data_IF_178593894080
#
_entry.id   IF_178593894080
#
_cell.length_a   1.000
_cell.length_b   1.000
_cell.length_c   1.000
_cell.angle_alpha   90.00
_cell.angle_beta   90.00
_cell.angle_gamma   90.00
#
_symmetry.space_group_name_H-M   'P 1'
#
loop_
_entity.id
_entity.type
_entity.pdbx_description
1 polymer ?
#
# COMPACT_ATOMS: atom_id res chain seq x y z
N UNK A 1 -0.93 -7.98 18.49
CA UNK A 1 -0.78 -6.57 18.62
C UNK A 1 0.49 -6.27 17.80
N UNK A 2 1.18 -6.86 17.36
CA UNK A 2 2.45 -6.76 16.43
C UNK A 2 2.27 -5.81 15.04
N UNK A 3 1.33 -6.14 14.41
CA UNK A 3 0.88 -6.05 13.17
C UNK A 3 0.66 -4.74 12.84
N UNK A 4 0.02 -3.78 13.99
CA UNK A 4 -0.64 -2.38 13.42
C UNK A 4 0.28 -1.52 13.41
N UNK A 5 1.67 -1.70 14.21
CA UNK A 5 2.80 -0.78 14.17
C UNK A 5 3.27 -0.64 12.87
N UNK A 6 3.56 -1.80 11.50
CA UNK A 6 4.35 -1.59 10.38
C UNK A 6 3.33 -0.88 9.13
N UNK A 7 1.39 -0.74 9.66
CA UNK A 7 1.11 -0.09 8.94
C UNK A 7 0.81 1.34 8.91
N UNK A 8 1.31 1.80 10.11
CA UNK A 8 1.18 3.70 10.31
C UNK A 8 2.41 3.93 9.48
N UNK A 9 3.21 3.32 8.72
CA UNK A 9 4.57 3.99 8.07
C UNK A 9 3.75 4.13 6.43
N UNK A 10 2.29 3.87 5.91
CA UNK A 10 1.63 4.33 4.63
C UNK A 10 0.68 5.70 5.20
N UNK A 11 0.51 6.37 6.36
CA UNK A 11 0.15 7.28 6.48
C UNK A 11 1.34 8.06 7.24
N UNK A 12 2.65 8.21 6.86
CA UNK A 12 3.76 8.69 6.99
C UNK A 12 4.04 8.88 5.44
N UNK A 13 4.12 7.88 4.30
CA UNK A 13 3.97 7.93 3.48
C UNK A 13 2.71 8.31 2.00
N UNK A 14 2.28 8.66 2.64
CA UNK A 14 0.52 8.84 2.01
C UNK A 14 0.53 9.40 0.74
N UNK A 15 1.84 10.85 0.92
CA UNK A 15 2.25 11.37 -0.04
C UNK A 15 2.51 10.76 -1.59
N UNK A 16 3.44 9.53 -0.80
CA UNK A 16 4.20 9.22 -2.00
C UNK A 16 3.44 7.75 -2.33
N UNK A 17 2.38 7.28 -1.82
CA UNK A 17 0.99 6.30 -2.14
C UNK A 17 0.51 6.33 -3.63
N UNK A 18 0.89 5.64 -4.36
CA UNK A 18 0.71 5.83 -5.91
C UNK A 18 -0.13 4.58 -6.39
N UNK A 19 -1.58 4.66 -6.73
CA UNK A 19 -2.23 3.11 -7.07
C UNK A 19 -2.42 3.56 -8.56
N UNK A 20 -2.08 2.89 -9.58
CA UNK A 20 -2.49 3.01 -11.30
C UNK A 20 -3.37 2.01 -11.17
N UNK A 21 -4.60 1.89 -11.83
CA UNK A 21 -5.33 1.14 -12.45
C UNK A 21 -5.08 0.92 -13.72
N UNK A 22 -4.40 -0.29 -14.17
CA UNK A 22 -4.25 -0.69 -15.63
C UNK A 22 -5.24 -1.38 -16.32
N UNK A 23 -6.20 -1.79 -15.61
CA UNK A 23 -7.99 -2.19 -16.67
C UNK A 23 -8.82 -2.35 -15.46
N UNK A 24 -10.04 -2.44 -15.97
CA UNK A 24 -11.24 -2.45 -14.90
C UNK A 24 -12.11 -2.99 -15.76
N UNK A 25 -13.01 -3.92 -15.88
CA UNK A 25 -14.27 -4.72 -16.42
C UNK A 25 -14.64 -5.89 -15.96
N UNK A 26 -15.97 -5.92 -16.55
CA UNK A 26 -16.90 -6.92 -16.27
C UNK A 26 -16.42 -8.53 -17.09
N UNK A 27 -16.64 -9.32 -16.37
CA UNK A 27 -16.32 -10.65 -16.65
C UNK A 27 -18.00 -11.79 -16.35
N UNK A 28 -17.93 -12.27 -17.57
CA UNK A 28 -19.22 -13.31 -17.11
C UNK A 28 -19.16 -14.51 -18.29
N UNK A 29 -19.15 -15.71 -17.37
CA UNK A 29 -18.74 -17.18 -17.54
C UNK A 29 -19.87 -18.16 -17.83
N UNK A 30 -19.97 -19.19 -18.46
CA UNK A 30 -20.90 -20.09 -18.64
C UNK A 30 -20.53 -21.02 -17.76
N UNK A 31 -21.28 -22.02 -17.31
CA UNK A 31 -20.61 -23.22 -16.33
C UNK A 31 -19.22 -23.77 -17.17
N UNK A 32 -18.85 -24.22 -16.12
CA UNK A 32 -17.83 -25.16 -16.82
C UNK A 32 -16.77 -23.95 -17.16
N UNK A 33 -16.52 -23.35 -17.02
CA UNK A 33 -15.35 -22.14 -17.40
C UNK A 33 -14.56 -22.40 -16.91
N UNK A 34 -13.86 -22.21 -17.43
CA UNK A 34 -11.43 -22.77 -16.59
C UNK A 34 -11.05 -21.94 -17.45
N UNK A 35 -10.15 -21.30 -16.41
CA UNK A 35 -8.85 -20.20 -16.69
C UNK A 35 -7.78 -20.27 -15.47
N UNK A 36 -6.77 -20.49 -16.47
CA UNK A 36 -5.13 -20.90 -15.72
C UNK A 36 -4.50 -19.43 -16.38
N UNK A 37 -4.00 -18.79 -15.41
CA UNK A 37 -2.96 -17.68 -15.47
C UNK A 37 -2.28 -17.03 -14.23
N UNK A 38 -1.51 -16.15 -14.33
CA UNK A 38 -0.44 -15.62 -13.70
C UNK A 38 -0.76 -14.13 -14.40
N UNK A 39 -0.43 -13.10 -13.31
CA UNK A 39 -0.24 -11.59 -13.85
C UNK A 39 0.78 -11.18 -13.65
N UNK A 40 1.01 -10.13 -13.95
CA UNK A 40 1.98 -9.22 -13.90
C UNK A 40 2.08 -7.98 -12.60
N UNK A 41 0.76 -7.58 -13.08
CA UNK A 41 0.16 -6.86 -11.86
C UNK A 41 -0.88 -7.38 -10.42
N UNK A 42 -1.27 -6.49 -9.55
CA UNK A 42 -2.29 -7.30 -9.04
C UNK A 42 -3.82 -7.03 -9.52
N UNK A 43 -4.09 -8.41 -9.38
CA UNK A 43 -6.09 -8.37 -9.74
C UNK A 43 -6.68 -8.53 -8.84
N UNK A 44 -7.87 -7.67 -8.78
CA UNK A 44 -8.96 -7.80 -8.03
C UNK A 44 -9.73 -8.04 -8.19
N UNK A 45 -11.29 -9.55 -7.97
CA UNK A 45 -12.25 -9.85 -8.48
C UNK A 45 -13.25 -9.42 -7.36
N UNK A 46 -14.47 -9.18 -7.75
CA UNK A 46 -15.77 -8.59 -6.95
C UNK A 46 -16.68 -9.79 -7.57
N UNK A 47 -16.45 -10.65 -6.87
CA UNK A 47 -17.40 -11.79 -7.52
C UNK A 47 -19.19 -11.36 -7.26
N UNK A 48 -19.87 -11.19 -7.98
CA UNK A 48 -21.01 -10.74 -8.06
C UNK A 48 -22.27 -11.88 -8.23
N UNK A 49 -22.17 -12.82 -9.21
CA UNK A 49 -22.88 -14.19 -9.04
C UNK A 49 -21.82 -15.21 -9.08
N UNK A 50 -23.07 -16.39 -8.79
CA UNK A 50 -22.28 -17.70 -8.66
C UNK A 50 -21.05 -18.27 -7.26
N UNK A 51 -20.51 -18.74 -8.17
CA UNK A 51 -19.63 -19.56 -6.96
C UNK A 51 -18.22 -19.73 -8.31
N UNK A 52 -16.72 -19.67 -7.73
CA UNK A 52 -15.73 -19.75 -7.80
C UNK A 52 -14.43 -21.16 -7.23
N UNK A 53 -14.33 -21.93 -7.76
CA UNK A 53 -13.24 -22.59 -7.53
C UNK A 53 -12.17 -22.21 -7.71
N UNK A 54 -10.66 -21.86 -7.07
CA UNK A 54 -9.54 -21.32 -7.39
C UNK A 54 -8.70 -22.31 -6.44
N UNK A 55 -7.68 -22.78 -7.26
CA UNK A 55 -6.36 -23.72 -6.84
C UNK A 55 -5.60 -22.67 -7.37
N UNK A 56 -4.62 -22.68 -6.47
CA UNK A 56 -3.43 -22.54 -6.56
C UNK A 56 -2.22 -23.31 -5.72
N UNK A 57 -1.88 -24.00 -6.78
CA UNK A 57 -0.85 -25.09 -6.12
C UNK A 57 -1.32 -26.36 -5.79
N UNK A 58 -1.02 -27.13 -4.90
CA UNK A 58 -2.11 -28.47 -4.44
C UNK A 58 -3.70 -28.06 -3.31
N UNK A 59 -3.48 -26.47 -3.44
CA UNK A 59 -4.54 -25.77 -2.49
C UNK A 59 -6.04 -25.43 -3.52
N UNK A 60 -6.86 -25.51 -2.87
CA UNK A 60 -8.08 -25.32 -3.64
C UNK A 60 -8.96 -24.52 -2.31
N UNK A 61 -9.86 -23.36 -3.02
CA UNK A 61 -10.30 -22.39 -2.35
C UNK A 61 -11.39 -22.06 -3.16
N UNK A 62 -12.39 -21.65 -2.12
CA UNK A 62 -14.23 -21.60 -2.63
C UNK A 62 -13.88 -19.85 -2.82
N UNK A 63 -14.67 -19.04 -3.34
CA UNK A 63 -15.30 -17.72 -3.38
C UNK A 63 -16.80 -18.26 -3.68
N UNK A 64 -17.41 -17.19 -3.19
CA UNK A 64 -19.21 -17.45 -3.19
C UNK A 64 -19.62 -15.64 -3.37
N UNK A 65 -20.33 -15.28 -4.27
CA UNK A 65 -20.83 -13.78 -4.50
C UNK A 65 -21.26 -12.93 -2.92
N UNK A 66 -20.42 -11.79 -3.63
CA UNK A 66 -19.79 -10.75 -2.83
C UNK A 66 -18.65 -10.79 -2.19
N UNK A 67 -17.68 -12.06 -2.07
CA UNK A 67 -16.52 -12.35 -2.10
C UNK A 67 -15.91 -11.08 -2.79
N UNK A 68 -14.33 -10.91 -2.26
CA UNK A 68 -13.00 -10.52 -3.11
C UNK A 68 -12.70 -11.72 -3.31
N UNK A 69 -11.50 -11.20 -4.43
CA UNK A 69 -10.58 -11.97 -4.32
C UNK A 69 -9.18 -11.42 -4.92
N UNK A 70 -8.17 -11.34 -4.18
CA UNK A 70 -6.93 -10.84 -4.45
C UNK A 70 -6.14 -11.75 -4.85
N UNK A 71 -5.31 -11.30 -6.16
CA UNK A 71 -3.99 -11.92 -6.64
C UNK A 71 -2.83 -11.07 -6.78
N UNK A 72 -1.88 -11.80 -5.86
CA UNK A 72 -0.38 -11.37 -6.40
C UNK A 72 -0.05 -11.02 -7.85
N UNK A 73 0.82 -10.48 -7.59
CA UNK A 73 1.58 -10.31 -8.87
C UNK A 73 2.64 -11.97 -9.34
N UNK A 74 2.38 -12.71 -10.31
CA UNK A 74 3.25 -13.81 -10.52
C UNK A 74 2.67 -15.07 -9.85
N UNK A 75 1.16 -14.93 -9.12
CA UNK A 75 0.62 -16.26 -8.10
C UNK A 75 -0.05 -16.95 -9.64
N UNK A 76 0.88 -18.33 -9.46
CA UNK A 76 -0.08 -18.83 -11.20
C UNK A 76 -1.52 -19.57 -10.15
N UNK A 77 -2.61 -19.20 -10.92
CA UNK A 77 -4.07 -19.85 -10.58
C UNK A 77 -4.76 -20.67 -11.41
N UNK A 78 -5.61 -21.33 -11.31
CA UNK A 78 -6.76 -22.02 -12.23
C UNK A 78 -8.37 -21.56 -11.45
N UNK A 79 -8.80 -20.97 -11.91
CA UNK A 79 -10.17 -20.36 -11.65
C UNK A 79 -10.93 -21.31 -12.41
N UNK A 80 -12.06 -21.70 -11.72
CA UNK A 80 -13.30 -22.86 -12.16
C UNK A 80 -14.60 -22.27 -12.03
N UNK A 81 -15.62 -21.78 -12.39
CA UNK A 81 -17.13 -21.90 -12.17
C UNK A 81 -17.41 -23.24 -11.90
N UNK A 82 -18.51 -22.71 -10.87
CA UNK A 82 -19.13 -23.94 -9.88
C UNK A 82 -20.71 -23.72 -10.23
N UNK A 83 -21.25 -25.15 -11.16
CA UNK A 83 -22.53 -24.58 -11.09
C UNK A 83 -23.19 -23.54 -12.90
N UNK A 84 -24.25 -22.60 -11.99
CA UNK A 84 -24.89 -22.05 -13.10
C UNK A 84 -23.95 -21.07 -13.88
N UNK A 85 -22.22 -21.03 -13.76
CA UNK A 85 -21.26 -19.52 -14.39
C UNK A 85 -21.55 -19.17 -13.33
N UNK A 86 -20.67 -17.87 -13.62
CA UNK A 86 -20.33 -16.79 -12.68
C UNK A 86 -20.05 -15.25 -13.27
N UNK A 87 -20.20 -14.29 -12.70
CA UNK A 87 -20.09 -13.16 -13.12
C UNK A 87 -19.17 -12.13 -11.81
N UNK A 88 -17.90 -11.56 -12.47
CA UNK A 88 -17.73 -10.68 -11.35
C UNK A 88 -16.57 -9.29 -12.34
N UNK A 89 -16.45 -8.38 -11.26
CA UNK A 89 -15.67 -7.31 -11.81
C UNK A 89 -14.19 -7.19 -11.77
N UNK A 90 -13.32 -7.61 -12.60
CA UNK A 90 -11.56 -7.79 -12.06
C UNK A 90 -11.33 -6.43 -12.14
N UNK A 91 -9.77 -6.39 -11.78
CA UNK A 91 -9.38 -4.69 -11.67
C UNK A 91 -8.05 -5.11 -11.28
N UNK A 92 -7.41 -5.13 -12.37
CA UNK A 92 -5.68 -5.06 -12.58
C UNK A 92 -5.30 -3.61 -12.23
N UNK A 93 -3.98 -4.00 -11.10
CA UNK A 93 -3.58 -2.60 -10.64
C UNK A 93 -2.25 -2.57 -10.32
N UNK A 94 -1.44 -1.97 -10.09
CA UNK A 94 -0.35 -1.34 -8.94
C UNK A 94 -0.10 -0.64 -8.40
N UNK A 95 -0.18 -0.81 -7.11
CA UNK A 95 -0.04 -0.23 -5.17
C UNK A 95 1.52 -0.41 -5.70
N UNK A 96 1.99 1.49 -4.96
CA UNK A 96 3.42 1.58 -4.82
C UNK A 96 3.79 2.73 -4.06
N UNK A 97 4.82 3.48 -3.92
CA UNK A 97 5.19 3.85 -3.20
C UNK A 97 6.67 4.99 -3.90
N UNK A 98 6.45 6.04 -4.44
CA UNK A 98 7.14 6.60 -5.39
C UNK A 98 7.31 5.68 -6.73
N UNK A 99 8.49 5.49 -7.26
CA UNK A 99 9.13 4.78 -8.54
C UNK A 99 8.55 3.04 -8.67
N UNK A 100 8.68 2.66 -6.55
CA UNK A 100 8.72 1.01 -6.12
C UNK A 100 7.06 1.10 -6.38
N UNK A 101 7.10 -0.53 -7.66
CA UNK A 101 5.52 -0.70 -7.23
C UNK A 101 5.69 -2.31 -6.71
N UNK A 102 4.53 -2.83 -6.05
CA UNK A 102 4.44 -3.97 -5.69
C UNK A 102 5.17 -3.66 -4.14
N UNK A 103 4.56 -2.97 -3.33
CA UNK A 103 4.49 -2.80 -2.05
C UNK A 103 3.31 -3.37 -1.55
N UNK A 104 2.34 -4.13 -1.94
CA UNK A 104 1.38 -5.26 -1.33
C UNK A 104 2.58 -6.68 -1.06
N UNK A 105 3.62 -6.90 -1.83
CA UNK A 105 3.98 -7.80 -1.87
C UNK A 105 4.77 -8.20 -0.39
N UNK A 106 4.88 -7.32 0.33
CA UNK A 106 5.72 -7.36 1.92
C UNK A 106 4.52 -7.86 2.84
N UNK A 107 2.96 -8.11 2.14
CA UNK A 107 1.87 -8.31 2.92
C UNK A 107 1.37 -9.93 2.33
N UNK A 108 0.91 -10.79 3.05
CA UNK A 108 0.03 -11.95 2.61
C UNK A 108 -1.19 -11.93 2.08
N UNK A 109 -1.59 -10.92 1.50
CA UNK A 109 -2.58 -10.53 1.05
C UNK A 109 -3.30 -10.99 -0.11
N UNK A 110 -2.61 -12.01 -1.03
CA UNK A 110 -3.74 -12.71 -2.03
C UNK A 110 -4.49 -14.17 -1.44
N UNK A 111 -5.78 -14.08 -1.73
CA UNK A 111 -6.73 -14.47 -1.07
C UNK A 111 -8.23 -14.46 -1.31
N UNK A 112 -8.98 -15.24 -1.12
CA UNK A 112 -10.23 -14.68 -0.55
C UNK A 112 -11.17 -14.26 0.14
N UNK A 113 -11.01 -13.13 0.71
CA UNK A 113 -11.71 -12.14 1.06
C UNK A 113 -12.89 -11.98 1.40
N UNK A 114 -13.76 -12.43 2.34
CA UNK A 114 -15.25 -12.66 2.63
C UNK A 114 -15.98 -10.89 2.59
N UNK A 115 -16.92 -10.58 2.12
CA UNK A 115 -17.73 -9.44 2.13
C UNK A 115 -17.94 -9.15 3.33
N UNK A 116 -17.99 -9.88 4.67
CA UNK A 116 -18.19 -9.06 5.73
C UNK A 116 -17.37 -8.48 6.04
N UNK A 117 -16.06 -8.45 5.89
CA UNK A 117 -14.71 -7.94 6.33
C UNK A 117 -14.56 -6.41 5.73
N UNK A 118 -15.48 -6.13 4.66
CA UNK A 118 -15.39 -5.41 3.92
C UNK A 118 -16.32 -4.48 3.10
N UNK A 119 -17.50 -4.79 3.54
CA UNK A 119 -19.22 -4.68 3.01
C UNK A 119 -19.41 -3.41 2.20
N UNK A 120 -18.90 -2.49 2.89
CA UNK A 120 -19.18 -0.89 2.45
C UNK A 120 -18.40 -0.71 1.40
N UNK A 121 -17.20 -1.00 1.63
CA UNK A 121 -16.02 -0.44 0.46
C UNK A 121 -16.57 -1.45 -0.54
N UNK A 122 -16.74 -2.77 -0.99
CA UNK A 122 -17.79 -3.43 -2.10
C UNK A 122 -18.53 -2.55 -2.44
N UNK A 123 -19.43 -2.52 -1.72
CA UNK A 123 -20.71 -1.37 -2.02
C UNK A 123 -20.28 0.09 -2.65
N UNK A 124 -19.08 0.59 -2.36
CA UNK A 124 -18.94 2.03 -3.02
C UNK A 124 -18.28 1.67 -4.16
N UNK A 125 -16.96 0.85 -4.24
CA UNK A 125 -16.79 0.44 -5.45
C UNK A 125 -17.73 0.09 -6.79
N UNK A 126 -18.87 -1.19 -6.33
CA UNK A 126 -19.53 -1.56 -7.46
C UNK A 126 -20.45 0.06 -7.82
N UNK A 127 -20.65 0.58 -7.44
CA UNK A 127 -21.42 2.08 -6.95
C UNK A 127 -21.26 2.98 -8.21
N UNK A 128 -19.45 3.16 -7.37
CA UNK A 128 -18.64 3.62 -8.39
C UNK A 128 -18.60 2.96 -10.08
N UNK A 129 -18.41 1.83 -9.96
CA UNK A 129 -17.89 1.09 -10.95
C UNK A 129 -19.01 0.96 -12.19
N UNK A 130 -19.79 0.98 -11.85
CA UNK A 130 -21.44 1.31 -12.97
C UNK A 130 -21.07 2.98 -13.43
N UNK A 131 -20.95 3.69 -12.70
CA UNK A 131 -20.21 5.27 -13.32
C UNK A 131 -19.11 5.22 -13.66
N UNK A 132 -18.09 4.45 -13.79
CA UNK A 132 -17.51 4.41 -14.63
C UNK A 132 -17.42 3.56 -15.67
N UNK A 133 -18.22 2.77 -16.02
CA UNK A 133 -18.49 1.73 -17.43
C UNK A 133 -19.65 2.50 -18.13
N UNK A 134 -20.13 3.77 -17.62
CA UNK A 134 -20.95 4.38 -18.29
C UNK A 134 -20.20 5.75 -19.19
N UNK A 135 -18.79 5.92 -18.72
CA UNK A 135 -18.00 6.73 -18.61
C UNK A 135 -18.29 8.15 -18.22
N UNK A 136 -19.15 8.35 -17.20
CA UNK A 136 -19.71 9.79 -16.26
C UNK A 136 -18.14 10.24 -16.19
N UNK A 137 -18.53 11.76 -16.15
CA UNK A 137 -17.44 12.38 -15.98
C UNK A 137 -16.92 12.44 -14.19
N UNK A 138 -15.29 12.06 -14.20
CA UNK A 138 -14.92 12.15 -13.03
C UNK A 138 -14.90 10.42 -12.52
N UNK A 139 -14.97 9.83 -13.22
CA UNK A 139 -15.47 8.13 -12.80
C UNK A 139 -13.94 7.76 -12.37
N UNK A 140 -13.64 7.59 -13.32
CA UNK A 140 -12.18 7.55 -13.54
C UNK A 140 -10.95 7.33 -12.07
N UNK A 141 -11.01 8.96 -11.46
CA UNK A 141 -10.50 9.89 -10.51
C UNK A 141 -11.31 8.91 -9.30
N UNK A 142 -12.76 8.77 -9.34
CA UNK A 142 -13.45 8.17 -8.26
C UNK A 142 -13.23 6.54 -8.14
N UNK A 143 -13.31 6.15 -9.16
CA UNK A 143 -12.73 4.30 -8.87
C UNK A 143 -11.52 4.21 -8.35
N UNK A 144 -10.39 5.00 -8.98
CA UNK A 144 -9.47 5.04 -8.00
C UNK A 144 -9.13 5.45 -6.57
N UNK A 145 -9.75 6.21 -6.31
CA UNK A 145 -10.27 6.87 -4.57
C UNK A 145 -11.17 5.30 -4.52
N UNK A 146 -12.09 4.74 -4.67
CA UNK A 146 -12.79 3.93 -4.16
C UNK A 146 -11.76 2.26 -4.11
N UNK A 147 -11.04 2.20 -5.11
CA UNK A 147 -10.10 1.45 -5.05
C UNK A 147 -9.01 1.21 -3.81
N UNK A 148 -8.43 3.02 -3.58
CA UNK A 148 -7.68 2.91 -2.38
C UNK A 148 -8.67 2.53 -1.06
N UNK A 149 -9.32 3.40 -0.87
CA UNK A 149 -10.30 2.53 -0.07
C UNK A 149 -10.31 1.43 0.57
N UNK A 150 -10.87 0.26 -0.48
CA UNK A 150 -11.00 -0.83 -0.10
C UNK A 150 -9.74 -1.56 -0.18
N UNK A 151 -9.00 -1.53 -0.75
CA UNK A 151 -7.43 -2.03 -0.99
C UNK A 151 -6.59 -1.11 0.72
N UNK A 152 -6.95 -0.05 1.22
CA UNK A 152 -6.39 0.30 2.36
C UNK A 152 -7.23 -0.62 3.52
N UNK A 153 -8.49 -0.52 3.32
CA UNK A 153 -9.53 -1.81 4.18
C UNK A 153 -9.02 -3.14 4.73
N UNK A 154 -8.85 -3.98 3.58
CA UNK A 154 -8.32 -5.13 3.32
C UNK A 154 -6.96 -5.17 4.05
N UNK A 155 -5.95 -4.01 3.85
CA UNK A 155 -4.24 -4.08 4.73
C UNK A 155 -4.72 -3.82 6.54
N UNK A 156 -5.54 -2.91 6.56
CA UNK A 156 -5.87 -2.57 8.41
C UNK A 156 -6.60 -3.86 8.54
N UNK A 157 -7.68 -4.90 7.89
CA UNK A 157 -8.06 -6.10 8.29
C UNK A 157 -6.64 -6.88 8.57
N UNK A 158 -5.99 -6.76 7.45
CA UNK A 158 -4.74 -7.78 7.44
C UNK A 158 -3.78 -7.43 9.06
N UNK A 159 -3.75 -5.99 9.44
CA UNK A 159 -3.02 -5.85 10.59
C UNK A 159 -3.54 -5.91 11.77
N UNK A 160 -4.83 -5.80 12.07
CA UNK A 160 -5.81 -6.40 13.32
C UNK A 160 -5.93 -7.79 13.10
N UNK A 161 -4.74 -8.53 12.44
CA UNK A 161 -5.15 -9.81 12.24
C UNK A 161 -6.71 -10.51 11.98
N UNK A 162 -7.52 -9.97 11.66
CA UNK A 162 -8.60 -10.59 11.21
C UNK A 162 -8.41 -11.24 9.79
N UNK A 163 -7.60 -11.03 9.07
CA UNK A 163 -7.77 -11.28 7.71
C UNK A 163 -6.43 -11.78 7.49
N UNK A 164 -5.93 -12.62 6.52
CA UNK A 164 -4.86 -13.24 6.34
C UNK A 164 -5.19 -14.00 4.78
N UNK A 165 -4.19 -13.32 3.92
CA UNK A 165 -4.32 -14.49 2.69
C UNK A 165 -3.78 -15.60 2.49
N UNK A 166 -4.93 -16.36 2.42
CA UNK A 166 -4.17 -17.86 2.32
C UNK A 166 -3.87 -18.33 0.81
N UNK A 167 -3.46 -18.13 -0.51
CA UNK A 167 -2.84 -18.37 -1.38
C UNK A 167 -1.34 -18.32 -0.86
N UNK A 168 -0.84 -19.45 -0.45
CA UNK A 168 0.77 -19.22 -0.24
C UNK A 168 1.76 -19.47 -1.19
N UNK A 169 2.52 -18.82 -1.45
CA UNK A 169 3.63 -19.45 -2.42
C UNK A 169 4.78 -19.62 -1.66
N UNK A 170 5.13 -21.09 -1.52
CA UNK A 170 6.08 -21.27 -0.54
C UNK A 170 7.61 -21.01 -0.89
N UNK A 171 7.57 -20.43 -2.25
CA UNK A 171 9.19 -19.86 -2.87
C UNK A 171 9.49 -18.15 -2.53
N UNK A 172 8.47 -17.32 -2.68
CA UNK A 172 8.32 -16.16 -2.49
C UNK A 172 8.26 -15.16 -1.14
N UNK A 173 6.90 -16.13 -0.07
CA UNK A 173 7.09 -15.40 0.93
C UNK A 173 8.03 -14.99 1.89
N UNK A 174 8.78 -16.26 2.28
CA UNK A 174 10.11 -16.32 2.98
C UNK A 174 10.79 -15.34 2.88
N UNK A 175 10.93 -14.33 1.57
CA UNK A 175 12.27 -13.59 1.54
C UNK A 175 11.69 -12.14 1.87
N UNK A 176 10.46 -11.84 1.67
CA UNK A 176 10.20 -10.22 2.01
C UNK A 176 9.04 -10.05 2.78
N UNK A 177 8.12 -10.57 3.71
CA UNK A 177 7.32 -10.64 4.82
C UNK A 177 8.92 -10.10 6.00
N UNK A 178 9.94 -10.56 5.52
CA UNK A 178 10.90 -10.32 6.82
C UNK A 178 11.77 -8.17 6.79
N UNK A 179 10.93 -7.72 5.21
CA UNK A 179 11.61 -6.56 5.27
C UNK A 179 11.38 -5.56 6.42
N UNK A 180 10.03 -5.35 6.53
CA UNK A 180 9.35 -4.58 7.39
C UNK A 180 9.39 -4.39 8.75
N UNK A 181 9.22 -5.84 9.25
CA UNK A 181 9.56 -6.28 10.44
C UNK A 181 11.23 -5.84 11.14
N UNK A 182 12.11 -6.28 10.28
CA UNK A 182 13.08 -5.98 10.78
C UNK A 182 13.85 -4.44 10.84
N UNK A 183 12.84 -3.68 9.83
CA UNK A 183 12.92 -2.26 9.95
C UNK A 183 12.55 -1.79 11.09
N UNK A 184 11.19 -2.41 11.80
CA UNK A 184 10.27 -1.88 12.57
C UNK A 184 11.33 -0.79 13.82
N UNK A 185 12.58 -1.65 14.64
CA UNK A 185 13.06 -0.28 15.35
C UNK A 185 13.54 0.75 15.05
N UNK A 186 13.90 0.53 13.42
CA UNK A 186 14.48 1.81 12.86
C UNK A 186 13.32 3.12 12.96
N UNK A 187 12.35 2.83 12.22
CA UNK A 187 10.64 3.36 12.24
C UNK A 187 10.57 3.81 13.39
N UNK A 188 10.47 2.84 14.85
CA UNK A 188 10.75 3.75 15.66
C UNK A 188 11.86 4.80 16.87
N UNK A 189 12.93 4.91 15.91
CA UNK A 189 13.92 5.35 16.23
C UNK A 189 13.75 6.76 15.51
N UNK A 190 13.69 6.60 14.12
CA UNK A 190 13.17 7.90 13.30
C UNK A 190 12.26 8.75 13.99
N UNK A 191 10.87 8.18 14.16
CA UNK A 191 9.64 9.13 15.13
C UNK A 191 10.12 9.57 16.23
N UNK A 192 11.22 8.91 17.65
CA UNK A 192 10.99 9.21 18.54
C UNK A 192 12.53 10.67 18.18
N UNK A 193 13.03 10.29 16.97
CA UNK A 193 14.80 10.98 16.94
C UNK A 193 14.29 12.19 16.20
N UNK A 194 13.20 12.51 15.29
CA UNK A 194 13.20 13.30 14.40
C UNK A 194 13.74 14.47 14.56
N UNK A 195 13.28 15.23 15.51
CA UNK A 195 14.11 16.58 16.34
C UNK A 195 15.44 16.99 16.07
N UNK A 196 16.40 15.18 15.87
CA UNK A 196 17.76 15.58 15.74
C UNK A 196 18.69 15.20 14.53
N UNK A 197 19.79 15.63 14.02
CA UNK A 197 20.30 15.23 12.58
C UNK A 197 20.29 13.49 12.83
N UNK A 198 19.39 12.58 12.18
CA UNK A 198 19.89 11.81 11.73
C UNK A 198 20.65 11.05 11.07
N UNK A 199 21.67 10.11 11.50
CA UNK A 199 23.01 9.32 10.66
C UNK A 199 22.41 8.42 9.83
N UNK A 200 22.48 7.98 9.30
CA UNK A 200 22.29 6.75 8.26
C UNK A 200 22.84 5.54 9.17
N UNK A 201 24.39 5.39 9.23
CA UNK A 201 25.24 4.55 9.75
C UNK A 201 24.40 4.11 11.13
N UNK A 202 23.74 4.91 12.07
CA UNK A 202 23.10 4.36 13.36
C UNK A 202 21.99 3.47 13.31
N UNK A 203 20.99 4.02 12.29
CA UNK A 203 19.91 3.36 11.52
C UNK A 203 20.53 1.79 11.23
N UNK A 204 21.39 2.02 10.42
CA UNK A 204 21.55 0.40 10.02
C UNK A 204 22.01 -0.22 10.91
N UNK A 205 22.80 0.05 12.13
CA UNK A 205 23.27 -0.67 13.62
C UNK A 205 22.08 -0.95 14.09
N UNK A 206 20.84 -0.45 14.28
CA UNK A 206 19.87 -0.98 14.83
C UNK A 206 19.14 -1.73 14.19
N UNK A 207 19.34 -2.26 12.52
CA UNK A 207 18.65 -2.86 11.71
C UNK A 207 19.56 -4.13 11.37
N UNK A 208 21.14 -4.21 12.39
CA UNK A 208 22.26 -5.28 12.73
C UNK A 208 22.46 -5.79 11.02
N UNK A 209 22.65 -4.20 9.95
CA UNK A 209 23.37 -3.89 9.03
C UNK A 209 24.36 -3.05 9.00
N UNK A 210 25.13 -3.46 7.77
CA UNK A 210 26.01 -2.24 7.05
C UNK A 210 24.94 -1.41 6.42
N UNK A 211 25.82 0.17 6.76
CA UNK A 211 25.44 0.91 5.80
C UNK A 211 24.67 0.84 4.07
N UNK A 212 25.69 0.34 3.67
CA UNK A 212 25.59 -0.06 2.01
C UNK A 212 24.44 -0.77 1.69
N UNK A 213 24.46 -2.00 2.86
CA UNK A 213 23.24 -2.82 2.56
C UNK A 213 21.72 -2.38 2.81
N UNK A 214 22.03 -1.34 3.78
CA UNK A 214 20.73 -1.31 4.27
C UNK A 214 20.34 -0.22 4.38
N UNK A 215 20.76 0.50 3.10
CA UNK A 215 20.27 1.70 1.96
C UNK A 215 19.52 0.74 0.93
N UNK A 216 20.23 -0.16 0.82
CA UNK A 216 19.79 -1.02 -0.61
C UNK A 216 18.75 -1.69 -0.17
N UNK A 217 18.90 -2.13 1.39
CA UNK A 217 17.46 -2.87 1.83
C UNK A 217 16.08 -1.99 2.26
N UNK A 218 16.48 -0.59 2.53
CA UNK A 218 15.41 0.04 3.29
C UNK A 218 14.70 0.54 1.54
N UNK A 219 15.52 1.13 0.41
CA UNK A 219 15.01 1.18 -0.44
C UNK A 219 14.12 -0.13 -1.17
N UNK A 220 14.60 -1.57 -1.44
CA UNK A 220 13.73 -2.40 -1.54
C UNK A 220 12.76 -2.45 -0.88
N UNK A 221 12.46 -2.31 0.63
CA UNK A 221 11.28 -2.43 1.17
C UNK A 221 10.24 -1.82 0.83
N UNK A 222 10.59 -0.11 0.76
CA UNK A 222 9.54 0.72 0.76
C UNK A 222 9.53 2.19 -0.35
N UNK A 223 10.86 1.39 -1.78
CA UNK A 223 11.10 2.28 -2.40
C UNK A 223 11.78 3.57 -2.77
N UNK A 224 12.02 3.82 -1.17
CA UNK A 224 12.64 5.26 -0.95
C UNK A 224 13.75 4.70 -0.15
N UNK A 225 14.81 5.78 -0.56
CA UNK A 225 16.17 5.94 0.44
C UNK A 225 15.72 6.09 1.70
N UNK A 226 16.59 5.62 3.22
CA UNK A 226 16.31 6.24 4.48
C UNK A 226 16.85 7.69 4.74
N UNK A 227 17.37 8.40 3.72
CA UNK A 227 17.26 9.67 3.51
C UNK A 227 16.00 10.46 2.98
N UNK A 228 15.97 9.98 1.76
CA UNK A 228 14.42 10.77 1.51
C UNK A 228 13.58 10.26 2.07
N UNK A 229 13.13 9.36 3.15
CA UNK A 229 12.00 8.88 4.00
C UNK A 229 12.25 10.25 5.28
N UNK A 230 13.20 10.14 5.73
CA UNK A 230 13.40 10.69 6.99
C UNK A 230 13.18 12.54 6.69
N UNK A 231 14.09 12.70 5.53
CA UNK A 231 13.11 14.60 5.09
C UNK A 231 11.91 14.77 4.37
N UNK A 232 10.94 13.64 3.97
CA UNK A 232 10.04 13.47 3.98
C UNK A 232 9.12 13.90 5.19
N UNK A 233 9.11 13.15 5.94
CA UNK A 233 9.19 12.74 7.53
C UNK A 233 9.25 14.33 8.11
N UNK A 234 10.27 15.08 7.84
CA UNK A 234 10.60 16.17 8.83
C UNK A 234 9.91 17.77 7.42
N UNK A 235 9.48 17.05 6.43
CA UNK A 235 8.84 18.19 5.94
C UNK A 235 7.10 18.02 6.15
N UNK A 236 6.66 17.08 5.95
CA UNK A 236 5.43 16.66 6.76
C UNK A 236 5.32 17.48 7.77
N UNK A 237 6.14 17.14 9.38
CA UNK A 237 6.19 17.88 9.80
C UNK A 237 6.24 18.92 10.76
N UNK A 238 6.92 19.38 9.42
CA UNK A 238 7.32 21.40 9.16
C UNK A 238 6.40 21.87 8.85
N UNK A 239 5.47 21.13 8.01
CA UNK A 239 3.80 21.98 7.59
C UNK A 239 3.08 21.93 8.42
N UNK A 240 3.18 21.21 9.04
CA UNK A 240 1.78 20.74 10.16
C UNK A 240 2.46 21.92 11.38
N UNK A 241 3.59 22.19 11.54
CA UNK A 241 4.00 23.50 12.58
C UNK A 241 3.75 24.83 11.86
N UNK A 242 3.96 24.89 10.89
CA UNK A 242 3.64 26.28 10.19
C UNK A 242 1.97 26.49 10.04
N UNK A 243 1.33 25.55 10.18
CA UNK A 243 -0.29 25.76 10.06
C UNK A 243 -0.85 25.80 11.25
N UNK A 244 -0.57 25.29 12.07
CA UNK A 244 -0.29 25.85 14.10
C UNK A 244 0.02 26.87 13.83
N UNK A 245 0.70 27.77 13.38
CA UNK A 245 1.24 29.10 13.67
C UNK A 245 1.74 29.69 15.04
N UNK A 246 2.32 28.75 15.75
CA UNK A 246 2.32 28.88 17.02
C UNK A 246 3.96 29.02 16.93
N UNK A 247 4.61 28.78 16.16
CA UNK A 247 6.75 28.92 16.21
C UNK A 247 6.77 29.46 15.12
N UNK A 248 8.01 29.89 15.44
CA UNK A 248 9.09 31.07 14.55
C UNK A 248 9.62 30.04 13.33
N UNK A 249 10.24 30.13 12.58
CA UNK A 249 11.08 29.30 11.58
C UNK A 249 11.73 28.83 11.87
N UNK A 250 12.78 29.87 13.18
CA UNK A 250 13.59 29.26 13.79
C UNK A 250 13.34 28.38 14.45
N UNK A 251 12.72 27.99 15.11
CA UNK A 251 11.86 27.42 16.58
C UNK A 251 11.76 26.18 15.84
N UNK A 252 10.93 26.17 14.48
CA UNK A 252 10.77 25.41 13.30
C UNK A 252 12.05 23.94 13.07
N UNK A 253 12.92 24.73 12.92
CA UNK A 253 14.31 24.25 12.12
C UNK A 253 15.13 23.36 13.01
N UNK A 254 15.09 24.30 14.55
CA UNK A 254 15.65 23.43 15.95
C UNK A 254 14.73 21.99 15.93
N UNK A 255 13.25 22.22 16.31
CA UNK A 255 12.40 21.39 16.52
C UNK A 255 12.94 19.77 15.06
N UNK A 256 12.85 20.55 14.18
CA UNK A 256 13.38 19.33 13.17
C UNK A 256 14.90 18.99 13.24
N UNK A 257 15.99 19.37 13.80
CA UNK A 257 16.88 19.32 14.07
C UNK A 257 17.72 19.60 13.23
N UNK A 258 17.50 20.79 12.38
CA UNK A 258 18.17 21.46 11.14
C UNK A 258 19.16 22.63 12.19
N UNK A 259 20.56 22.82 11.64
CA UNK A 259 21.67 23.68 12.18
C UNK A 259 21.26 25.02 12.32
N UNK A 260 20.60 25.58 11.43
CA UNK A 260 20.16 27.11 11.35
C UNK A 260 19.17 26.97 10.54
N UNK A 261 18.22 28.13 10.31
CA UNK A 261 17.08 28.60 9.76
C UNK A 261 16.88 28.29 8.29
N UNK A 262 17.89 28.79 7.70
CA UNK A 262 18.65 29.16 6.45
C UNK A 262 18.33 27.76 6.11
N UNK A 263 19.43 26.86 6.12
CA UNK A 263 19.48 24.98 5.70
C UNK A 263 17.98 24.65 5.71
N UNK A 264 17.02 25.02 6.80
CA UNK A 264 16.14 24.69 6.77
C UNK A 264 15.09 24.90 5.63
N UNK A 265 15.07 26.41 5.96
CA UNK A 265 14.57 26.97 4.50
C UNK A 265 14.50 26.99 3.11
N UNK A 266 15.73 26.71 2.62
CA UNK A 266 16.46 25.84 1.55
C UNK A 266 15.73 24.32 1.48
N UNK A 267 15.36 23.24 2.61
CA UNK A 267 15.22 22.22 2.31
C UNK A 267 13.46 22.24 2.01
N UNK A 268 13.06 22.98 2.79
CA UNK A 268 11.80 23.18 3.00
C UNK A 268 11.11 23.83 1.45
N UNK A 269 11.69 25.32 1.38
CA UNK A 269 11.32 25.52 -0.62
C UNK A 269 11.94 24.43 -1.93
N UNK A 270 12.68 23.33 -1.36
CA UNK A 270 13.09 22.66 -2.26
C UNK A 270 11.55 21.60 -2.88
N UNK A 271 11.85 21.09 -1.36
CA UNK A 271 10.32 20.44 -1.36
C UNK A 271 9.14 20.99 -1.78
N UNK A 272 8.64 21.92 -0.92
CA UNK A 272 7.47 22.74 -1.55
C UNK A 272 7.34 23.49 -2.31
N UNK A 273 8.26 24.07 -2.94
CA UNK A 273 8.27 24.96 -4.41
C UNK A 273 8.23 26.47 -3.61
N UNK A 274 7.80 26.88 -2.39
CA UNK A 274 7.64 27.82 -2.00
C UNK A 274 8.41 28.39 -0.44
N UNK A 275 8.82 29.15 -0.11
CA UNK A 275 9.21 29.19 0.98
C UNK A 275 9.14 29.02 2.65
N UNK A 276 8.78 28.43 3.53
CA UNK A 276 8.51 28.70 5.00
C UNK A 276 7.71 29.90 4.90
N UNK A 277 8.24 30.82 4.79
CA UNK A 277 7.57 32.43 5.34
C UNK A 277 6.33 32.88 4.19
N UNK A 278 6.16 31.94 3.44
CA UNK A 278 5.18 32.44 2.17
C UNK A 278 4.30 31.22 2.28
N UNK A 279 4.32 30.08 2.90
CA UNK A 279 3.81 28.77 2.82
C UNK A 279 2.11 28.95 3.36
N UNK A 280 2.38 29.84 4.50
CA UNK A 280 1.11 30.10 5.18
C UNK A 280 0.83 31.17 5.55
#
# INVERSE_FOLDING_TARGET
MVAINNLNIFNELSELVMLRINGCSEAVHSPNWIESKNHFDYDLWCLQEGQIEIRVEEEVYLASAGDLILFSPKVAYTATSIGNGCRFIFTHFDLGIGDHLGILDNFQLSGVITNTLVKEEIRLFLETYEQYKRSAPMSGIRLKGCLTILISKIMEQYGLGQYRGEFTYHTYLRKQTIYLDTLQPVFHYIQDQLHQSLRIKDLALLAGMSEKYFIYYFKQALGVTPGQYIYQLKMNRARNLLYERHYSIQEIASMLGYSDPYSFSKAFKKYYKVPPSQFV
#
